data_IF_659056604501
#
_entry.id   IF_659056604501
#
_cell.length_a   1.000
_cell.length_b   1.000
_cell.length_c   1.000
_cell.angle_alpha   90.00
_cell.angle_beta   90.00
_cell.angle_gamma   90.00
#
_symmetry.space_group_name_H-M   'P 1'
#
loop_
_entity.id
_entity.type
_entity.pdbx_description
1 polymer ?
#
# COMPACT_ATOMS: atom_id res chain seq x y z
N UNK A 1 -2.19 1.32 -25.87
CA UNK A 1 -1.09 2.21 -26.39
C UNK A 1 -1.39 3.74 -25.70
N UNK A 2 -1.07 4.34 -24.50
CA UNK A 2 -1.37 5.29 -24.46
C UNK A 2 -0.30 6.09 -24.21
N UNK A 3 0.01 7.08 -25.18
CA UNK A 3 1.17 7.83 -25.45
C UNK A 3 1.70 9.10 -24.16
N UNK A 4 0.22 9.55 -23.74
CA UNK A 4 0.16 10.31 -22.48
C UNK A 4 1.13 9.59 -21.47
N UNK A 5 1.12 8.54 -21.12
CA UNK A 5 1.66 7.77 -19.92
C UNK A 5 2.98 7.54 -19.98
N UNK A 6 3.75 8.29 -20.80
CA UNK A 6 4.66 8.30 -21.02
C UNK A 6 5.57 9.59 -19.90
N UNK A 7 5.33 10.62 -19.96
CA UNK A 7 4.84 11.93 -19.13
C UNK A 7 5.32 11.66 -17.90
N UNK A 8 4.39 11.16 -17.63
CA UNK A 8 3.64 10.50 -16.18
C UNK A 8 5.23 9.43 -15.22
N UNK A 9 5.54 8.93 -16.37
CA UNK A 9 6.56 7.92 -15.93
C UNK A 9 7.71 8.64 -15.55
N UNK A 10 8.28 9.35 -16.76
CA UNK A 10 9.47 9.96 -16.79
C UNK A 10 9.57 11.29 -15.32
N UNK A 11 8.31 11.40 -14.67
CA UNK A 11 8.11 12.59 -13.46
C UNK A 11 8.35 11.65 -12.47
N UNK A 12 7.80 10.32 -12.80
CA UNK A 12 7.77 9.01 -11.31
C UNK A 12 9.59 8.55 -11.35
N UNK A 13 10.08 8.35 -12.53
CA UNK A 13 11.61 7.54 -12.86
C UNK A 13 12.31 7.76 -11.49
N UNK A 14 12.70 9.83 -11.32
CA UNK A 14 13.38 9.81 -10.66
C UNK A 14 13.41 9.27 -9.08
N UNK A 15 12.01 9.09 -8.19
CA UNK A 15 11.61 8.35 -7.02
C UNK A 15 12.05 7.45 -6.77
N UNK A 16 11.97 6.56 -7.77
CA UNK A 16 12.54 4.85 -7.43
C UNK A 16 13.55 5.35 -6.69
N UNK A 17 14.78 6.12 -7.41
CA UNK A 17 16.64 5.97 -6.65
C UNK A 17 16.23 6.76 -5.21
N UNK A 18 15.27 7.68 -5.04
CA UNK A 18 15.12 8.59 -3.74
C UNK A 18 14.02 7.47 -2.14
N UNK A 19 13.56 6.63 -3.09
CA UNK A 19 12.87 5.77 -2.15
C UNK A 19 13.38 4.76 -1.82
N UNK A 20 14.02 3.97 -2.30
CA UNK A 20 15.25 3.49 -2.31
C UNK A 20 16.25 3.59 -0.87
N UNK A 21 16.72 4.59 -1.34
CA UNK A 21 17.41 5.28 -0.75
C UNK A 21 17.24 5.80 0.85
N UNK A 22 15.87 6.06 1.04
CA UNK A 22 14.62 6.71 2.13
C UNK A 22 14.57 5.10 3.13
N UNK A 23 14.16 4.31 2.10
CA UNK A 23 13.90 2.75 2.95
C UNK A 23 15.22 2.26 3.64
N UNK A 24 16.56 2.61 3.31
CA UNK A 24 17.74 2.27 3.48
C UNK A 24 17.86 3.11 5.20
N UNK A 25 17.35 4.23 4.88
CA UNK A 25 17.57 5.08 5.94
C UNK A 25 16.17 4.51 7.34
N UNK A 26 15.59 4.58 6.56
CA UNK A 26 14.03 3.95 7.42
C UNK A 26 14.09 2.19 7.85
N UNK A 27 15.06 1.56 7.72
CA UNK A 27 15.47 0.46 7.62
C UNK A 27 16.32 0.51 8.99
N UNK A 28 17.43 1.29 8.82
CA UNK A 28 18.73 1.79 9.92
C UNK A 28 18.16 2.06 11.41
N UNK A 29 16.85 2.99 10.91
CA UNK A 29 16.67 3.41 12.38
C UNK A 29 15.74 2.44 12.90
N UNK A 30 14.92 2.00 12.31
CA UNK A 30 13.85 0.70 12.68
C UNK A 30 14.99 -0.71 13.24
N UNK A 31 16.04 -0.84 12.71
CA UNK A 31 16.72 -2.10 13.37
C UNK A 31 17.49 -1.54 14.62
N UNK A 32 17.47 -0.44 15.26
CA UNK A 32 17.90 0.58 15.71
C UNK A 32 16.91 0.67 17.50
N UNK A 33 15.62 0.31 16.66
CA UNK A 33 14.00 -0.03 18.01
C UNK A 33 13.87 1.73 17.85
N UNK A 34 14.32 2.29 17.19
CA UNK A 34 13.81 4.27 16.61
C UNK A 34 12.97 4.24 15.66
N UNK A 35 11.36 4.39 15.93
CA UNK A 35 10.69 4.55 14.75
C UNK A 35 10.02 6.24 14.86
N UNK A 36 10.86 6.70 15.12
CA UNK A 36 10.12 8.42 15.45
C UNK A 36 10.68 8.95 13.96
N UNK A 37 12.08 8.65 13.31
CA UNK A 37 12.17 9.35 12.00
C UNK A 37 11.25 8.36 10.96
N UNK A 38 11.06 7.10 11.50
CA UNK A 38 10.73 6.68 10.05
C UNK A 38 9.11 6.81 10.27
N UNK A 39 8.64 7.51 10.93
CA UNK A 39 7.13 7.84 11.54
C UNK A 39 7.14 9.20 10.66
N UNK A 40 7.51 9.96 11.60
CA UNK A 40 7.67 11.62 10.56
C UNK A 40 8.23 11.60 9.47
N UNK A 41 8.92 10.72 8.93
CA UNK A 41 9.20 10.86 7.77
C UNK A 41 8.05 10.37 6.96
N UNK A 42 7.14 8.87 7.02
CA UNK A 42 6.11 8.87 6.18
C UNK A 42 5.01 10.49 6.17
N UNK A 43 5.08 10.87 7.21
CA UNK A 43 4.28 11.99 7.75
C UNK A 43 4.19 13.17 6.79
N UNK A 44 5.81 13.39 6.87
CA UNK A 44 6.59 14.58 5.87
C UNK A 44 5.62 14.39 4.12
N UNK A 45 6.32 13.12 3.94
CA UNK A 45 5.94 12.47 2.90
C UNK A 45 4.75 12.74 2.19
N UNK A 46 3.56 12.65 2.97
CA UNK A 46 1.99 12.88 2.92
C UNK A 46 1.90 14.05 2.62
N UNK A 47 2.52 14.74 3.86
CA UNK A 47 1.51 16.41 3.92
C UNK A 47 2.59 17.13 2.48
N UNK A 48 3.72 16.59 2.45
CA UNK A 48 4.21 17.43 1.43
C UNK A 48 2.98 17.31 -0.23
N UNK A 49 2.95 15.40 0.17
CA UNK A 49 2.77 15.33 -1.49
C UNK A 49 0.76 15.89 -1.65
N UNK A 50 0.29 15.47 -0.45
CA UNK A 50 -0.70 16.42 -0.61
C UNK A 50 -0.28 18.30 -1.26
N UNK A 51 0.06 18.97 -0.19
CA UNK A 51 0.34 20.36 -0.51
C UNK A 51 1.00 20.56 -1.79
N UNK A 52 1.55 19.91 -2.56
CA UNK A 52 2.14 20.01 -3.52
C UNK A 52 1.38 19.57 -4.90
N UNK A 53 0.53 18.23 -5.01
CA UNK A 53 -0.25 17.84 -5.45
C UNK A 53 -1.42 18.88 -5.62
N UNK A 54 -2.23 19.78 -4.71
CA UNK A 54 -3.34 20.60 -5.14
C UNK A 54 -2.70 21.10 -5.63
N UNK A 55 -1.59 22.13 -5.26
CA UNK A 55 -1.06 23.18 -5.72
C UNK A 55 -0.19 23.36 -7.38
N UNK A 56 0.26 21.90 -7.80
CA UNK A 56 0.50 21.94 -9.21
C UNK A 56 -1.08 21.67 -9.94
N UNK A 57 -1.87 20.88 -9.59
CA UNK A 57 -2.55 20.42 -10.20
C UNK A 57 -3.79 21.76 -10.32
N UNK A 58 -4.16 22.63 -9.56
CA UNK A 58 -4.89 24.01 -9.32
C UNK A 58 -4.00 24.89 -10.63
N UNK A 59 -2.44 24.83 -10.64
CA UNK A 59 -1.84 25.75 -11.27
C UNK A 59 -1.48 25.12 -12.70
N UNK A 60 -2.18 23.93 -13.07
CA UNK A 60 -2.06 23.23 -14.34
C UNK A 60 -4.00 23.32 -14.80
N UNK A 61 -4.58 24.04 -14.12
CA UNK A 61 -6.00 23.94 -14.89
C UNK A 61 -6.07 24.48 -15.87
N UNK A 62 -7.02 23.81 -16.87
CA UNK A 62 -7.07 24.16 -18.31
C UNK A 62 -5.77 24.01 -19.37
N UNK A 63 -4.75 23.02 -18.58
CA UNK A 63 -4.00 22.00 -19.81
C UNK A 63 -4.41 20.41 -19.63
N UNK A 64 -4.07 20.25 -20.83
CA UNK A 64 -4.34 19.12 -21.08
C UNK A 64 -4.08 17.87 -20.50
N UNK A 65 -5.16 17.08 -19.92
CA UNK A 65 -5.38 16.20 -19.00
C UNK A 65 -3.96 15.21 -18.86
N UNK A 66 -3.53 14.96 -19.71
CA UNK A 66 -1.97 14.33 -19.11
C UNK A 66 -1.07 15.17 -18.28
N UNK A 67 -1.22 16.72 -18.85
CA UNK A 67 0.12 17.49 -18.30
C UNK A 67 -0.53 17.56 -16.63
N UNK A 68 -1.51 17.49 -16.25
CA UNK A 68 -2.64 17.55 -14.84
C UNK A 68 -2.09 16.19 -14.10
N UNK A 69 -2.08 15.44 -14.98
CA UNK A 69 -1.50 14.23 -14.54
C UNK A 69 -0.48 14.46 -13.81
N UNK A 70 0.78 13.99 -15.06
CA UNK A 70 2.41 14.62 -14.84
C UNK A 70 2.34 15.49 -13.69
N UNK A 71 1.57 16.61 -13.53
CA UNK A 71 2.30 17.39 -12.24
C UNK A 71 1.26 17.49 -11.26
N UNK A 72 0.28 16.64 -11.22
CA UNK A 72 0.14 15.79 -9.61
C UNK A 72 0.83 14.82 -8.85
N UNK A 73 1.56 14.18 -10.05
CA UNK A 73 2.22 13.05 -9.72
C UNK A 73 3.82 13.42 -9.35
N UNK A 74 4.28 14.88 -10.25
CA UNK A 74 5.62 14.95 -9.97
C UNK A 74 5.46 15.69 -8.05
N UNK A 75 4.69 15.93 -7.70
CA UNK A 75 4.27 16.28 -6.10
C UNK A 75 4.73 14.95 -5.38
N UNK A 76 4.64 13.64 -5.83
CA UNK A 76 5.25 12.93 -4.96
C UNK A 76 6.61 12.73 -5.22
N UNK A 77 7.41 12.56 -6.51
CA UNK A 77 8.84 12.91 -6.26
C UNK A 77 9.36 14.18 -5.56
N UNK A 78 8.83 14.81 -5.73
CA UNK A 78 9.49 15.98 -5.16
C UNK A 78 9.09 15.67 -3.34
N UNK A 79 8.17 15.32 -2.98
CA UNK A 79 7.97 14.89 -1.64
C UNK A 79 9.17 14.02 -0.90
N UNK A 80 9.10 12.70 -1.98
CA UNK A 80 10.08 11.85 -1.43
C UNK A 80 11.61 12.35 -1.06
N UNK A 81 11.66 13.37 -2.29
CA UNK A 81 12.97 13.60 -1.74
C UNK A 81 13.08 14.90 -1.01
N UNK A 82 12.26 15.81 -0.09
CA UNK A 82 12.17 16.01 0.61
C UNK A 82 12.74 15.35 1.94
N UNK A 83 11.74 14.52 1.59
CA UNK A 83 11.53 13.42 3.24
C UNK A 83 12.92 12.68 3.09
N UNK A 84 13.81 12.16 1.93
CA UNK A 84 15.32 12.00 1.93
C UNK A 84 15.57 13.31 2.62
N UNK A 85 16.13 14.00 1.96
CA UNK A 85 16.79 15.03 3.10
C UNK A 85 16.59 15.53 4.76
N UNK A 86 14.94 15.27 4.88
CA UNK A 86 15.33 15.15 6.20
C UNK A 86 15.51 13.84 6.64
N UNK A 87 15.38 12.27 6.56
CA UNK A 87 15.95 11.24 6.86
C UNK A 87 17.49 11.99 7.16
N UNK A 88 18.07 12.19 5.93
CA UNK A 88 19.82 12.63 6.19
C UNK A 88 20.11 13.61 7.13
N UNK A 89 19.27 14.77 7.70
CA UNK A 89 19.95 15.78 8.07
C UNK A 89 19.35 15.07 9.93
N UNK A 90 18.65 14.04 9.61
CA UNK A 90 18.15 13.67 11.04
C UNK A 90 19.10 12.65 11.18
N UNK A 91 19.96 11.73 10.65
CA UNK A 91 21.23 11.05 10.60
C UNK A 91 21.96 11.23 11.04
N UNK A 92 22.79 12.93 10.29
CA UNK A 92 24.02 13.36 10.91
C UNK A 92 23.87 14.07 12.13
N UNK A 93 22.50 14.76 12.66
CA UNK A 93 22.43 15.45 13.91
C UNK A 93 22.25 14.01 14.62
N UNK A 94 21.90 13.37 14.38
CA UNK A 94 22.19 12.05 15.70
C UNK A 94 22.87 11.34 15.43
N UNK A 95 24.61 11.60 16.39
CA UNK A 95 25.65 10.92 16.40
C UNK A 95 25.09 9.71 17.37
N UNK A 96 24.77 8.61 17.11
CA UNK A 96 24.03 7.38 17.51
C UNK A 96 26.03 7.04 17.63
N UNK A 97 26.37 7.04 19.35
CA UNK A 97 27.39 6.45 19.80
C UNK A 97 26.90 4.99 19.77
N UNK A 98 27.17 4.47 18.70
CA UNK A 98 27.14 2.47 19.71
C UNK A 98 27.92 2.40 20.61
N UNK A 99 27.09 1.99 21.50
CA UNK A 99 28.13 1.71 22.80
C UNK A 99 29.03 -0.09 22.64
N UNK A 100 29.62 -0.01 22.79
CA UNK A 100 30.78 -1.20 22.81
C UNK A 100 30.32 -2.54 23.24
N UNK A 101 29.55 -1.96 24.60
CA UNK A 101 28.90 -2.78 24.78
C UNK A 101 27.78 -3.84 24.61
N UNK A 102 26.81 -3.46 23.64
CA UNK A 102 26.33 -4.16 22.54
C UNK A 102 26.63 -4.64 21.08
N UNK A 103 28.12 -4.71 21.17
CA UNK A 103 28.44 -5.63 20.49
C UNK A 103 28.11 -6.96 20.17
N UNK A 104 27.04 -7.41 19.36
CA UNK A 104 26.27 -9.19 19.42
C UNK A 104 27.62 -9.78 18.79
N UNK A 105 27.23 -11.37 19.46
CA UNK A 105 28.04 -12.41 18.79
C UNK A 105 28.24 -12.51 17.36
N UNK A 106 27.34 -11.81 17.13
CA UNK A 106 27.14 -12.01 15.13
C UNK A 106 28.29 -11.24 14.59
N UNK A 107 29.05 -10.60 15.07
CA UNK A 107 30.19 -9.66 14.76
C UNK A 107 31.00 -10.40 13.84
N UNK A 108 31.31 -11.84 14.15
CA UNK A 108 31.69 -12.85 13.01
C UNK A 108 31.15 -13.44 12.11
N UNK A 109 30.89 -13.09 11.68
CA UNK A 109 30.25 -12.84 10.59
C UNK A 109 30.74 -12.34 9.06
N UNK A 110 31.03 -13.11 8.17
CA UNK A 110 31.79 -13.59 7.16
C UNK A 110 30.54 -12.05 6.35
N UNK A 111 31.08 -10.63 5.16
CA UNK A 111 30.30 -9.92 4.62
C UNK A 111 29.46 -10.71 3.72
N UNK A 112 29.46 -12.25 3.22
CA UNK A 112 29.35 -13.08 2.61
C UNK A 112 28.11 -13.96 3.17
N UNK A 113 28.07 -13.74 4.84
CA UNK A 113 27.05 -14.85 5.32
C UNK A 113 25.82 -13.95 5.61
N UNK A 114 26.70 -12.18 5.88
CA UNK A 114 25.75 -11.16 5.89
C UNK A 114 24.97 -10.93 4.86
N UNK A 115 25.44 -11.12 3.68
CA UNK A 115 24.35 -10.55 2.68
C UNK A 115 23.57 -12.02 2.20
N UNK A 116 23.95 -13.02 2.54
CA UNK A 116 22.91 -14.20 2.41
C UNK A 116 22.21 -14.42 3.16
N UNK A 117 22.14 -14.02 4.87
CA UNK A 117 21.20 -13.49 5.88
C UNK A 117 20.08 -12.75 5.26
N UNK A 118 20.67 -11.34 4.43
CA UNK A 118 19.51 -10.29 3.98
C UNK A 118 18.84 -10.83 2.65
N UNK A 119 19.33 -11.49 1.87
CA UNK A 119 18.90 -11.98 1.12
C UNK A 119 17.75 -12.77 1.11
N UNK A 120 17.86 -14.01 2.06
CA UNK A 120 16.85 -14.83 2.64
C UNK A 120 15.48 -14.05 3.10
N UNK A 121 15.98 -13.23 4.04
CA UNK A 121 15.02 -12.63 4.33
C UNK A 121 14.03 -11.19 3.50
N UNK A 122 14.76 -10.50 2.27
CA UNK A 122 14.39 -9.89 1.74
C UNK A 122 13.53 -10.31 0.37
N UNK A 123 14.22 -11.27 -0.40
CA UNK A 123 13.75 -12.38 -1.70
C UNK A 123 12.57 -13.02 -1.62
N UNK A 124 11.80 -13.12 0.34
CA UNK A 124 9.69 -13.62 0.24
C UNK A 124 9.33 -12.33 0.82
N UNK A 125 10.19 -11.34 0.73
CA UNK A 125 8.98 -9.75 1.28
C UNK A 125 8.93 -9.35 -0.15
N UNK A 126 10.13 -9.14 -0.80
CA UNK A 126 9.89 -8.59 -2.29
C UNK A 126 9.09 -9.29 -2.90
N UNK A 127 9.01 -10.89 -3.16
CA UNK A 127 7.80 -11.53 -3.45
C UNK A 127 6.28 -11.09 -3.26
N UNK A 128 6.35 -10.89 -2.14
CA UNK A 128 5.06 -10.97 -1.30
C UNK A 128 4.36 -9.52 -1.68
N UNK A 129 5.46 -8.30 -1.76
CA UNK A 129 5.59 -6.98 -1.77
C UNK A 129 5.16 -6.92 -3.53
N UNK A 130 5.74 -7.98 -4.57
CA UNK A 130 4.96 -7.79 -6.01
C UNK A 130 4.27 -8.37 -6.23
N UNK A 131 3.44 -9.50 -5.53
CA UNK A 131 2.17 -9.94 -5.37
C UNK A 131 1.16 -8.86 -5.03
N UNK A 132 1.33 -8.08 -4.03
CA UNK A 132 0.36 -6.91 -3.31
C UNK A 132 0.63 -6.32 -4.47
N UNK A 133 1.20 -5.30 -5.37
CA UNK A 133 1.21 -4.52 -6.14
C UNK A 133 0.95 -5.00 -7.57
N UNK A 134 0.75 -6.42 -8.02
CA UNK A 134 0.30 -7.36 -9.28
C UNK A 134 -1.30 -7.09 -8.91
N UNK A 135 -2.17 -7.64 -7.89
CA UNK A 135 -2.94 -7.38 -7.80
C UNK A 135 -3.72 -6.53 -8.06
N UNK A 136 -3.41 -5.07 -8.00
CA UNK A 136 -4.80 -4.44 -8.94
C UNK A 136 -4.37 -4.12 -10.05
N UNK A 137 -3.36 -4.39 -10.88
CA UNK A 137 -3.01 -4.52 -12.31
C UNK A 137 -4.04 -5.78 -12.70
N UNK A 138 -3.94 -7.11 -12.01
CA UNK A 138 -4.82 -8.46 -12.57
C UNK A 138 -6.25 -7.79 -12.25
N UNK A 139 -6.67 -6.87 -11.38
CA UNK A 139 -8.29 -6.36 -11.74
C UNK A 139 -8.51 -5.43 -12.24
N UNK A 140 -7.65 -4.16 -12.84
CA UNK A 140 -7.53 -3.49 -14.16
C UNK A 140 -7.51 -3.88 -15.11
N UNK A 141 -6.82 -4.84 -15.05
CA UNK A 141 -7.01 -6.06 -16.52
C UNK A 141 -7.79 -6.66 -16.84
N UNK A 142 -8.45 -7.74 -16.12
CA UNK A 142 -9.25 -8.85 -16.12
C UNK A 142 -11.24 -8.31 -16.02
N UNK A 143 -11.20 -7.44 -15.16
CA UNK A 143 -12.29 -6.79 -14.73
C UNK A 143 -12.52 -5.81 -16.16
N UNK A 144 -11.69 -5.02 -17.05
CA UNK A 144 -12.10 -4.13 -17.94
C UNK A 144 -12.31 -5.60 -18.95
N UNK A 145 -11.46 -6.58 -19.44
CA UNK A 145 -11.91 -7.06 -20.28
C UNK A 145 -12.74 -8.32 -19.83
N UNK A 146 -13.39 -8.60 -18.78
CA UNK A 146 -14.34 -9.89 -18.36
C UNK A 146 -15.88 -8.80 -18.46
N UNK A 147 -16.01 -7.43 -18.28
CA UNK A 147 -17.20 -6.54 -18.39
C UNK A 147 -17.18 -6.96 -19.70
N UNK A 148 -16.18 -6.52 -20.77
CA UNK A 148 -16.11 -6.03 -22.43
C UNK A 148 -16.88 -7.71 -22.73
N UNK A 149 -16.94 -8.72 -22.09
CA UNK A 149 -16.84 -9.85 -23.09
C UNK A 149 -18.49 -10.13 -22.49
N UNK A 150 -18.80 -9.69 -21.12
CA UNK A 150 -20.02 -10.22 -20.80
C UNK A 150 -21.18 -9.37 -21.04
N UNK A 151 -20.82 -8.08 -21.35
CA UNK A 151 -21.73 -7.08 -21.67
C UNK A 151 -21.24 -7.17 -23.34
N UNK A 152 -20.91 -8.00 -23.78
CA UNK A 152 -20.90 -7.34 -25.22
C UNK A 152 -22.16 -7.52 -26.40
N UNK A 153 -22.94 -8.63 -25.62
CA UNK A 153 -24.33 -8.67 -26.02
C UNK A 153 -25.62 -7.86 -25.32
N UNK A 154 -25.43 -7.07 -24.45
CA UNK A 154 -26.33 -6.12 -23.77
C UNK A 154 -26.42 -4.62 -24.10
N UNK A 155 -24.87 -4.09 -24.20
CA UNK A 155 -24.61 -2.49 -24.86
C UNK A 155 -24.58 -2.35 -26.20
N UNK A 156 -25.99 -1.90 -27.10
CA UNK A 156 -25.81 -1.64 -28.40
C UNK A 156 -25.08 0.19 -28.16
N UNK A 157 -23.87 0.05 -28.87
CA UNK A 157 -23.68 1.12 -28.88
C UNK A 157 -22.04 1.16 -29.56
N UNK A 158 -21.86 -0.44 -30.17
CA UNK A 158 -20.29 -0.50 -30.56
C UNK A 158 -19.12 -1.12 -29.64
N UNK A 159 -18.48 -0.92 -30.19
CA UNK A 159 -16.86 -0.92 -29.32
C UNK A 159 -16.72 -0.15 -28.21
N UNK A 160 -17.06 1.08 -28.73
CA UNK A 160 -16.46 2.79 -27.88
C UNK A 160 -17.34 2.57 -26.94
N UNK A 161 -18.67 2.36 -26.77
CA UNK A 161 -19.74 2.19 -26.07
C UNK A 161 -19.29 1.12 -24.81
N UNK A 162 -18.93 0.16 -24.92
CA UNK A 162 -18.59 -1.20 -24.59
C UNK A 162 -17.41 -0.91 -23.55
N UNK A 163 -16.46 0.00 -24.24
CA UNK A 163 -15.21 -0.15 -23.57
C UNK A 163 -15.37 0.97 -22.68
N UNK A 164 -15.88 1.82 -22.58
CA UNK A 164 -16.57 3.61 -22.00
C UNK A 164 -17.28 3.18 -20.49
N UNK A 165 -17.93 2.02 -20.48
CA UNK A 165 -19.05 1.19 -19.65
C UNK A 165 -17.58 0.60 -18.99
N UNK A 166 -16.95 -0.07 -19.01
CA UNK A 166 -15.80 -0.91 -18.84
C UNK A 166 -14.63 0.07 -17.82
N UNK A 167 -14.58 1.32 -18.24
CA UNK A 167 -13.53 2.18 -18.03
C UNK A 167 -14.54 2.56 -17.06
N UNK A 168 -15.79 3.12 -16.96
CA UNK A 168 -16.50 3.76 -16.07
C UNK A 168 -16.69 3.05 -15.28
N UNK A 169 -17.11 1.31 -15.01
CA UNK A 169 -16.85 0.50 -13.83
C UNK A 169 -15.92 0.15 -13.18
N UNK A 170 -14.49 -0.05 -13.55
CA UNK A 170 -13.00 -0.02 -13.33
C UNK A 170 -12.94 1.15 -12.49
N UNK A 171 -13.02 2.79 -12.93
CA UNK A 171 -12.94 3.80 -12.26
C UNK A 171 -13.91 4.17 -10.70
N UNK A 172 -15.34 3.03 -10.80
CA UNK A 172 -16.07 3.29 -9.66
C UNK A 172 -15.34 2.21 -8.75
N UNK A 173 -14.44 0.78 -8.74
CA UNK A 173 -13.88 0.11 -7.93
C UNK A 173 -12.30 1.11 -7.71
N UNK A 174 -12.01 1.96 -8.72
CA UNK A 174 -10.63 2.73 -7.97
C UNK A 174 -11.11 4.07 -7.03
N UNK A 175 -12.42 4.51 -6.84
CA UNK A 175 -12.85 4.74 -5.79
C UNK A 175 -13.13 4.38 -4.67
N UNK A 176 -13.33 3.26 -4.59
CA UNK A 176 -13.59 2.25 -3.39
C UNK A 176 -12.07 2.03 -3.01
N UNK A 177 -11.10 1.39 -3.92
CA UNK A 177 -9.77 1.19 -3.44
C UNK A 177 -9.35 2.41 -2.36
N UNK A 178 -9.85 3.97 -3.11
CA UNK A 178 -9.37 5.21 -2.41
C UNK A 178 -9.80 5.71 -1.23
N UNK A 179 -11.37 5.19 -1.15
CA UNK A 179 -11.71 5.16 0.01
C UNK A 179 -11.41 4.18 1.26
N UNK A 180 -11.33 2.97 1.00
CA UNK A 180 -11.28 2.24 1.90
C UNK A 180 -9.52 1.76 2.14
N UNK A 181 -8.60 2.49 1.49
CA UNK A 181 -7.33 2.81 1.46
C UNK A 181 -7.09 3.63 2.67
N UNK A 182 -8.12 4.54 2.91
CA UNK A 182 -7.54 5.35 3.82
C UNK A 182 -7.75 5.34 5.60
N UNK A 183 -8.73 4.17 6.24
CA UNK A 183 -8.56 3.04 7.42
C UNK A 183 -7.57 2.39 7.18
N UNK A 184 -7.10 1.73 6.34
CA UNK A 184 -6.15 0.66 5.89
C UNK A 184 -4.81 1.19 5.99
N UNK A 185 -4.29 2.21 5.52
CA UNK A 185 -3.07 3.05 5.54
C UNK A 185 -3.00 3.29 7.44
N UNK A 186 -3.62 3.70 7.50
CA UNK A 186 -4.08 3.66 9.21
C UNK A 186 -3.12 2.49 9.85
N UNK A 187 -3.62 1.22 9.63
CA UNK A 187 -3.18 -0.10 9.84
C UNK A 187 -2.31 -0.81 9.53
N UNK A 188 -1.75 -0.15 8.55
CA UNK A 188 -0.48 -0.27 8.27
C UNK A 188 1.07 0.31 9.38
N UNK A 189 0.64 1.02 9.38
CA UNK A 189 1.21 2.19 10.86
C UNK A 189 1.74 0.73 11.70
N UNK A 190 0.46 0.22 12.26
CA UNK A 190 0.56 -0.74 13.27
C UNK A 190 1.21 -1.63 13.33
N UNK A 191 1.06 -2.49 12.22
CA UNK A 191 1.70 -3.65 11.18
C UNK A 191 3.38 -3.10 11.30
N UNK A 192 3.87 -2.29 10.65
CA UNK A 192 4.92 -2.15 10.94
C UNK A 192 5.79 -1.59 12.24
N UNK A 193 5.21 -1.31 12.70
CA UNK A 193 5.85 -1.09 14.49
C UNK A 193 6.34 -2.22 15.06
N UNK A 194 4.79 -2.92 14.51
CA UNK A 194 4.60 -4.63 15.26
C UNK A 194 5.84 -5.45 14.89
N UNK A 195 6.69 -5.26 13.74
CA UNK A 195 7.45 -6.01 13.30
C UNK A 195 8.78 -6.39 14.20
N UNK A 196 9.42 -5.09 14.21
CA UNK A 196 10.24 -5.19 15.18
C UNK A 196 10.06 -5.45 16.90
N UNK A 197 9.10 -4.71 16.98
CA UNK A 197 8.70 -5.20 18.36
C UNK A 197 8.26 -6.67 18.60
N UNK A 198 7.90 -7.81 17.75
CA UNK A 198 8.22 -8.71 18.06
C UNK A 198 9.49 -9.36 18.08
N UNK A 199 10.23 -9.32 16.94
CA UNK A 199 11.63 -9.57 16.55
C UNK A 199 12.36 -9.25 18.01
N UNK A 200 12.18 -8.18 18.75
CA UNK A 200 13.21 -7.95 19.75
C UNK A 200 12.45 -8.98 21.25
N UNK A 201 11.08 -9.15 21.28
CA UNK A 201 10.57 -10.16 22.24
C UNK A 201 11.46 -11.37 21.59
N UNK A 202 11.31 -12.11 20.67
CA UNK A 202 11.96 -13.25 20.36
C UNK A 202 13.70 -13.01 20.83
N UNK A 203 14.10 -12.74 20.11
CA UNK A 203 15.33 -12.74 20.33
C UNK A 203 15.78 -12.57 22.00
N UNK A 204 14.93 -12.33 23.11
CA UNK A 204 14.94 -12.76 24.18
C UNK A 204 14.55 -14.04 25.08
N UNK A 205 13.66 -14.52 23.81
CA UNK A 205 12.90 -15.66 24.09
C UNK A 205 11.61 -15.46 25.14
N UNK A 206 11.33 -14.15 24.97
CA UNK A 206 9.84 -13.64 25.78
C UNK A 206 8.66 -13.83 24.69
N UNK A 207 7.95 -14.78 24.96
CA UNK A 207 7.10 -15.08 23.66
C UNK A 207 5.75 -14.90 24.31
N UNK A 208 5.57 -14.60 25.65
CA UNK A 208 4.42 -14.10 26.24
C UNK A 208 4.25 -13.31 25.29
N UNK A 209 5.15 -11.54 26.04
CA UNK A 209 5.50 -10.55 25.55
C UNK A 209 5.02 -10.37 23.93
N UNK A 210 5.76 -11.34 23.00
CA UNK A 210 5.33 -11.59 21.66
C UNK A 210 3.90 -11.77 20.89
N UNK A 211 3.18 -12.51 21.88
CA UNK A 211 2.08 -12.70 22.12
C UNK A 211 0.92 -11.80 21.94
N UNK A 212 1.29 -10.96 23.56
CA UNK A 212 0.55 -10.07 23.80
C UNK A 212 0.51 -8.62 23.03
N UNK A 213 1.87 -8.45 22.53
CA UNK A 213 2.00 -7.59 21.57
C UNK A 213 1.12 -7.43 19.95
N UNK A 214 0.91 -9.11 19.49
CA UNK A 214 0.44 -9.35 18.65
C UNK A 214 -1.16 -9.17 19.15
N UNK A 215 -1.65 -9.17 20.25
CA UNK A 215 -3.00 -9.76 20.33
C UNK A 215 -3.61 -7.97 20.52
N UNK A 216 -2.74 -7.29 21.40
CA UNK A 216 -2.95 -5.71 21.14
C UNK A 216 -2.85 -4.91 19.49
N UNK A 217 -1.89 -5.31 18.65
CA UNK A 217 -1.89 -4.76 17.33
C UNK A 217 -3.27 -5.39 16.75
N UNK A 218 -3.54 -6.39 16.91
CA UNK A 218 -5.13 -7.19 15.80
C UNK A 218 -6.22 -6.05 16.96
N UNK A 219 -6.12 -5.92 17.82
CA UNK A 219 -7.56 -5.41 19.12
C UNK A 219 -7.52 -3.65 18.35
N UNK A 220 -6.41 -3.32 18.45
CA UNK A 220 -6.21 -2.09 18.27
C UNK A 220 -6.78 -2.06 16.55
N UNK A 221 -6.09 -2.63 15.66
CA UNK A 221 -6.83 -2.77 14.83
C UNK A 221 -7.99 -2.62 14.40
N UNK A 222 -8.47 -3.75 15.15
CA UNK A 222 -9.98 -3.70 15.10
C UNK A 222 -10.89 -2.42 15.12
N UNK A 223 -10.91 -2.02 16.62
CA UNK A 223 -10.99 -0.91 17.14
C UNK A 223 -10.99 0.37 16.37
N UNK A 224 -10.11 0.56 15.19
CA UNK A 224 -10.25 1.41 14.23
C UNK A 224 -10.82 1.17 12.80
N UNK A 225 -10.59 -0.05 12.27
CA UNK A 225 -11.24 -0.05 11.28
C UNK A 225 -12.96 -0.85 10.89
N UNK A 226 -13.43 -1.11 12.01
CA UNK A 226 -14.97 -2.10 12.04
C UNK A 226 -15.96 -0.76 12.71
N UNK A 227 -15.35 0.45 13.08
CA UNK A 227 -15.90 1.69 13.35
C UNK A 227 -16.19 2.50 11.56
N UNK A 228 -15.05 2.38 10.73
CA UNK A 228 -14.96 2.80 9.18
C UNK A 228 -15.34 2.07 8.50
N UNK A 229 -15.26 0.62 8.63
CA UNK A 229 -16.41 -0.28 8.15
C UNK A 229 -18.12 -0.11 8.07
N UNK A 230 -18.49 0.06 9.18
CA UNK A 230 -19.96 0.55 10.00
C UNK A 230 -20.28 1.49 9.25
N UNK A 231 -19.11 2.60 9.28
CA UNK A 231 -19.50 4.22 8.95
C UNK A 231 -19.71 4.27 7.15
N UNK A 232 -18.67 3.21 6.32
CA UNK A 232 -18.80 3.29 4.89
C UNK A 232 -20.09 1.91 4.78
N UNK A 233 -20.57 1.21 5.44
CA UNK A 233 -21.71 0.92 5.17
C UNK A 233 -22.96 1.62 5.53
N UNK A 234 -23.39 2.19 6.71
CA UNK A 234 -24.31 2.97 6.71
C UNK A 234 -24.76 4.31 6.06
N UNK A 235 -22.87 4.97 5.64
CA UNK A 235 -23.18 6.37 5.31
C UNK A 235 -22.46 6.13 3.37
N UNK A 236 -22.98 4.86 3.02
CA UNK A 236 -22.47 5.04 1.57
C UNK A 236 -22.23 5.94 0.28
N UNK A 237 -23.97 5.72 0.74
CA UNK A 237 -24.28 6.97 -0.35
C UNK A 237 -23.80 8.59 -0.07
N UNK A 238 -24.45 9.27 1.28
CA UNK A 238 -23.82 10.50 2.05
C UNK A 238 -22.20 10.89 1.64
N UNK A 239 -21.44 9.45 1.77
CA UNK A 239 -20.14 9.99 1.60
C UNK A 239 -19.35 10.32 0.01
N UNK A 240 -20.25 9.43 -0.65
CA UNK A 240 -19.63 9.24 -2.14
C UNK A 240 -20.50 10.66 -2.97
N UNK A 241 -21.44 11.29 -2.22
CA UNK A 241 -22.36 12.64 -3.04
C UNK A 241 -21.52 13.50 -2.20
N UNK A 242 -20.74 13.37 -0.78
CA UNK A 242 -20.06 14.61 -0.66
C UNK A 242 -18.48 15.02 -1.56
N UNK A 243 -17.86 13.80 -1.50
CA UNK A 243 -16.48 13.37 -1.95
C UNK A 243 -16.67 13.74 -3.55
N UNK A 244 -17.60 13.10 -4.56
CA UNK A 244 -18.08 12.56 -5.65
C UNK A 244 -18.83 13.27 -6.06
N UNK A 245 -19.09 14.42 -6.12
CA UNK A 245 -20.32 14.72 -5.88
C UNK A 245 -20.73 14.91 -7.83
N UNK A 246 -20.15 14.84 -8.76
CA UNK A 246 -20.22 14.64 -9.86
C UNK A 246 -20.15 13.11 -10.36
N UNK A 247 -20.01 12.43 -9.36
CA UNK A 247 -19.74 10.70 -10.34
C UNK A 247 -19.87 10.17 -8.38
N UNK A 248 -21.27 10.27 -7.98
CA UNK A 248 -21.31 9.10 -6.42
C UNK A 248 -21.93 7.98 -6.32
N UNK A 249 -21.85 7.77 -7.95
CA UNK A 249 -22.61 6.01 -8.00
C UNK A 249 -21.61 4.90 -7.58
N UNK A 250 -22.12 4.15 -7.12
CA UNK A 250 -21.59 2.76 -6.13
C UNK A 250 -21.45 2.57 -4.95
N UNK A 251 -22.44 2.84 -4.30
CA UNK A 251 -22.68 2.93 -3.27
C UNK A 251 -22.76 1.15 -2.45
N UNK A 252 -23.34 0.57 -3.19
CA UNK A 252 -23.55 -0.90 -3.25
C UNK A 252 -22.18 -1.56 -3.62
N UNK A 253 -21.49 -1.71 -4.03
CA UNK A 253 -19.93 -1.80 -4.06
C UNK A 253 -19.33 -1.10 -2.81
N UNK A 254 -19.26 -0.17 -2.24
CA UNK A 254 -18.73 0.27 -1.17
C UNK A 254 -19.08 -0.49 0.03
N UNK A 255 -20.40 -0.42 0.28
CA UNK A 255 -20.59 -1.36 0.87
C UNK A 255 -19.61 -2.40 1.16
N UNK A 256 -20.24 -3.33 -0.25
CA UNK A 256 -19.56 -4.73 0.29
C UNK A 256 -18.13 -4.88 0.16
N UNK A 257 -17.29 -4.33 -0.09
CA UNK A 257 -16.11 -3.31 -0.43
C UNK A 257 -15.50 -3.14 1.03
N UNK A 258 -16.51 -2.47 2.25
CA UNK A 258 -16.08 -2.08 3.21
C UNK A 258 -15.76 -3.40 4.06
N UNK A 259 -16.62 -4.28 3.84
CA UNK A 259 -16.18 -5.61 4.39
C UNK A 259 -14.68 -6.13 4.06
N UNK A 260 -14.58 -6.55 2.94
CA UNK A 260 -12.95 -6.23 2.80
C UNK A 260 -11.97 -5.89 3.63
N UNK A 261 -12.16 -4.76 3.80
CA UNK A 261 -10.85 -3.74 4.43
C UNK A 261 -10.96 -4.07 5.87
N UNK A 262 -11.65 -5.20 6.53
CA UNK A 262 -11.57 -5.49 7.77
C UNK A 262 -10.22 -7.19 7.67
N UNK A 263 -11.03 -7.70 6.60
CA UNK A 263 -9.44 -9.01 6.55
C UNK A 263 -8.65 -8.27 6.18
N UNK A 264 -8.17 -7.97 5.40
CA UNK A 264 -7.25 -6.09 4.97
C UNK A 264 -6.65 -5.95 5.86
N UNK A 265 -7.27 -5.66 6.75
CA UNK A 265 -6.37 -4.85 7.82
C UNK A 265 -5.86 -6.11 8.77
N UNK A 266 -6.54 -6.82 9.24
CA UNK A 266 -6.37 -8.20 9.99
C UNK A 266 -4.93 -8.96 9.47
N UNK A 267 -5.29 -9.30 7.79
CA UNK A 267 -3.84 -9.88 6.78
C UNK A 267 -2.91 -9.05 7.03
N UNK A 268 -2.58 -7.81 7.05
CA UNK A 268 -1.67 -6.73 7.28
C UNK A 268 -0.94 -6.96 9.01
N UNK A 269 -1.82 -6.83 9.46
CA UNK A 269 -1.43 -7.33 11.11
C UNK A 269 -0.60 -8.18 11.33
N UNK A 270 -0.76 -9.43 11.02
CA UNK A 270 -0.85 -11.28 11.62
C UNK A 270 0.74 -11.10 10.00
N UNK A 271 0.88 -10.08 9.13
CA UNK A 271 1.72 -10.55 8.31
C UNK A 271 3.52 -9.96 9.00
N UNK A 272 2.60 -8.40 9.21
CA UNK A 272 3.27 -7.69 10.40
C UNK A 272 4.32 -8.70 11.46
N UNK A 273 3.66 -9.42 12.22
CA UNK A 273 3.56 -10.24 13.40
C UNK A 273 4.55 -11.57 12.58
N UNK A 274 4.31 -12.28 11.55
CA UNK A 274 4.90 -12.79 11.10
C UNK A 274 6.50 -12.57 10.32
N UNK A 275 6.39 -11.52 10.14
CA UNK A 275 7.73 -11.08 9.66
C UNK A 275 8.35 -10.69 10.58
N UNK A 276 7.79 -10.38 11.95
CA UNK A 276 8.73 -10.33 13.46
C UNK A 276 9.39 -11.62 13.85
N UNK A 277 8.09 -13.18 13.57
CA UNK A 277 8.84 -14.17 13.58
C UNK A 277 9.50 -14.90 12.78
N UNK A 278 10.06 -13.75 11.77
CA UNK A 278 11.46 -14.24 10.72
C UNK A 278 10.45 -15.07 9.90
N UNK A 279 9.17 -15.45 10.09
CA UNK A 279 8.62 -16.78 9.02
C UNK A 279 8.36 -16.03 7.53
N UNK A 280 8.46 -15.20 7.00
CA UNK A 280 8.40 -14.74 5.90
C UNK A 280 7.92 -14.98 4.92
N UNK A 281 7.91 -16.52 4.43
CA UNK A 281 7.63 -16.90 3.59
C UNK A 281 6.12 -17.84 4.00
N UNK A 282 5.27 -17.63 4.56
CA UNK A 282 4.27 -17.85 4.79
C UNK A 282 3.13 -16.50 4.36
N UNK A 283 3.27 -15.45 4.57
CA UNK A 283 2.72 -14.24 4.03
C UNK A 283 2.84 -14.31 2.96
N UNK A 284 4.10 -14.37 1.77
CA UNK A 284 4.17 -14.98 0.50
C UNK A 284 3.45 -15.70 -0.49
N UNK A 285 3.23 -17.02 0.39
CA UNK A 285 2.34 -18.29 0.04
C UNK A 285 0.81 -18.04 0.12
N UNK A 286 0.25 -17.08 1.04
CA UNK A 286 -0.81 -16.64 1.07
C UNK A 286 -1.33 -16.17 0.48
N UNK A 287 -0.40 -14.72 -0.09
CA UNK A 287 -0.66 -13.54 -1.24
C UNK A 287 -0.71 -14.45 -2.38
N UNK A 288 0.32 -14.92 -2.29
CA UNK A 288 0.17 -16.00 -3.69
C UNK A 288 -1.20 -16.81 -4.47
N UNK A 289 -1.81 -17.59 -3.25
CA UNK A 289 -2.77 -18.50 -3.00
C UNK A 289 -3.74 -17.12 -3.66
N UNK A 290 -4.16 -16.74 -2.63
CA UNK A 290 -4.98 -15.28 -2.16
C UNK A 290 -5.09 -14.44 -4.19
N UNK A 291 -4.12 -14.37 -4.31
CA UNK A 291 -4.04 -13.29 -6.07
C UNK A 291 -4.58 -14.52 -7.02
N UNK A 292 -4.16 -15.96 -7.16
CA UNK A 292 -4.55 -17.27 -7.97
C UNK A 292 -6.35 -17.56 -8.04
N UNK A 293 -6.69 -17.50 -6.43
CA UNK A 293 -8.13 -17.31 -6.23
C UNK A 293 -8.78 -16.39 -6.89
N UNK A 294 -8.51 -15.07 -6.72
CA UNK A 294 -8.79 -13.72 -7.04
C UNK A 294 -9.29 -13.92 -8.63
N UNK A 295 -8.13 -14.14 -9.12
CA UNK A 295 -7.90 -14.34 -11.05
C UNK A 295 -9.04 -15.43 -11.45
N UNK A 296 -9.17 -16.22 -10.74
CA UNK A 296 -9.78 -17.33 -10.90
C UNK A 296 -11.58 -16.66 -11.28
N UNK A 297 -11.63 -16.19 -9.36
CA UNK A 297 -13.17 -15.82 -9.34
C UNK A 297 -13.39 -14.98 -10.45
N UNK A 298 -12.24 -13.78 -10.55
CA UNK A 298 -12.87 -12.60 -11.58
C UNK A 298 -13.29 -13.10 -12.71
N UNK A 299 -12.43 -14.07 -13.43
CA UNK A 299 -12.84 -14.49 -15.01
C UNK A 299 -14.26 -15.23 -14.50
N UNK A 300 -14.10 -15.91 -13.87
CA UNK A 300 -15.88 -16.94 -13.57
C UNK A 300 -17.05 -15.79 -13.26
N UNK A 301 -17.08 -15.14 -11.87
CA UNK A 301 -17.89 -14.44 -11.98
C UNK A 301 -18.32 -12.75 -12.79
N UNK A 302 -17.25 -12.23 -12.97
CA UNK A 302 -17.53 -10.97 -13.68
C UNK A 302 -17.54 -11.48 -14.96
N UNK A 303 -17.02 -12.22 -15.74
CA UNK A 303 -17.95 -12.64 -17.12
C UNK A 303 -19.13 -13.15 -17.68
N UNK A 304 -19.93 -13.42 -16.68
CA UNK A 304 -21.21 -13.79 -16.39
C UNK A 304 -22.10 -12.59 -16.03
N UNK A 305 -23.01 -12.28 -16.93
CA UNK A 305 -23.57 -10.96 -16.80
C UNK A 305 -25.01 -11.43 -16.25
N UNK A 306 -25.41 -12.37 -15.66
CA UNK A 306 -26.33 -12.91 -14.47
C UNK A 306 -26.07 -12.89 -13.55
N UNK A 307 -24.67 -12.50 -12.75
CA UNK A 307 -23.91 -12.61 -11.39
C UNK A 307 -23.92 -10.76 -11.01
#
# INVERSE_FOLDING_TARGET
>A
NVPDVKYVMQVLAPAIVFVAASAVFRGYFAGQNDMKPTSASQILEQFFNCVLSITFVYALIGKEPYIMAAGGNLSSTLAIIITFMYLILYYKRRKIRVSKKQISPERNKTNGQLLKAILAMSIPITISSVISVVNPIIDSSTVSRCIQTAFASIITGGKEALEAYAMNMTGILAKMDTLVGLPVAINVAFSTALTPAIAAAIAKKDYKTASKRLSFSLFSSLIIVLPCAAGFIALAQPILNLIYPTASDGANILMLYSISMIFIALSQTINGGLYGLNKTKTPAIALAVGALIKFILNIVLISNPNM
#
